data_IF_136713113387
#
_entry.id   IF_136713113387
#
_cell.length_a   1.000
_cell.length_b   1.000
_cell.length_c   1.000
_cell.angle_alpha   90.00
_cell.angle_beta   90.00
_cell.angle_gamma   90.00
#
_symmetry.space_group_name_H-M   'P 1'
#
loop_
_entity.id
_entity.type
_entity.pdbx_description
1 polymer ?
#
# COMPACT_ATOMS: atom_id res chain seq x y z
N UNK A 1 -1.23 -22.48 -13.11
CA UNK A 1 -1.05 -21.70 -12.73
C UNK A 1 0.40 -21.14 -11.34
N UNK A 2 1.50 -20.30 -11.86
CA UNK A 2 2.29 -20.29 -10.92
C UNK A 2 2.21 -19.07 -9.90
N UNK A 3 1.44 -19.21 -8.76
CA UNK A 3 1.42 -17.58 -8.14
C UNK A 3 2.83 -17.03 -7.83
N UNK A 4 2.44 -15.90 -8.26
CA UNK A 4 4.09 -14.96 -7.90
C UNK A 4 3.74 -13.87 -7.40
N UNK A 5 4.94 -12.96 -6.99
CA UNK A 5 5.23 -11.66 -5.92
C UNK A 5 6.20 -11.28 -6.68
N UNK A 6 5.68 -10.15 -7.85
CA UNK A 6 6.62 -9.53 -8.43
C UNK A 6 6.71 -8.15 -8.11
N UNK A 7 8.12 -7.23 -8.19
CA UNK A 7 8.28 -5.84 -7.25
C UNK A 7 8.50 -5.15 -8.71
N UNK A 8 7.96 -3.88 -8.42
CA UNK A 8 8.12 -2.59 -9.36
C UNK A 8 9.17 -1.59 -8.50
N UNK A 9 9.68 -0.87 -8.88
CA UNK A 9 10.48 0.02 -7.89
C UNK A 9 10.16 1.49 -8.94
N UNK A 10 9.02 2.35 -8.57
CA UNK A 10 9.37 3.85 -8.63
C UNK A 10 9.93 4.98 -7.92
N UNK A 11 10.19 5.71 -8.41
CA UNK A 11 10.88 7.34 -7.85
C UNK A 11 10.05 7.99 -8.15
N UNK A 12 9.87 9.35 -6.95
CA UNK A 12 9.89 10.46 -6.75
C UNK A 12 9.69 11.33 -5.31
N UNK A 13 8.80 11.74 -5.24
CA UNK A 13 8.84 12.67 -3.84
C UNK A 13 7.96 12.53 -2.82
N UNK A 14 8.61 12.26 -1.53
CA UNK A 14 7.38 12.12 -0.45
C UNK A 14 7.39 13.59 0.19
N UNK A 15 5.75 14.34 0.55
CA UNK A 15 6.14 15.38 1.25
C UNK A 15 5.40 15.35 1.86
N UNK A 16 6.06 16.23 2.93
CA UNK A 16 5.40 16.14 4.63
C UNK A 16 5.45 17.26 5.72
N UNK A 17 4.73 17.74 6.10
CA UNK A 17 5.45 18.54 7.19
C UNK A 17 6.23 20.12 6.65
N UNK A 18 5.45 20.14 5.34
CA UNK A 18 6.75 21.28 4.63
C UNK A 18 8.12 21.13 4.08
N UNK A 19 8.41 19.46 4.36
CA UNK A 19 9.28 18.84 4.07
C UNK A 19 9.35 18.20 2.49
N UNK A 20 10.41 18.30 1.64
CA UNK A 20 10.26 17.37 0.49
C UNK A 20 11.93 16.64 0.26
N UNK A 21 11.19 14.72 0.29
CA UNK A 21 12.12 14.01 -0.13
C UNK A 21 12.13 12.95 -1.47
N UNK A 22 13.45 13.32 -2.16
CA UNK A 22 14.13 12.55 -3.50
C UNK A 22 13.64 10.83 -2.55
N UNK A 23 12.63 9.62 -2.64
CA UNK A 23 12.28 8.33 -2.50
C UNK A 23 12.28 7.54 -3.58
N UNK A 24 13.10 6.24 -3.13
CA UNK A 24 12.48 5.30 -4.35
C UNK A 24 11.42 4.39 -3.74
N UNK A 25 10.16 3.87 -4.02
CA UNK A 25 9.43 3.16 -3.34
C UNK A 25 9.31 1.65 -4.28
N UNK A 26 8.97 0.55 -3.30
CA UNK A 26 8.57 -0.64 -3.69
C UNK A 26 7.16 -0.78 -4.28
N UNK A 27 6.45 -1.06 -4.77
CA UNK A 27 5.13 -0.98 -5.50
C UNK A 27 5.29 -3.07 -6.01
N UNK A 28 4.32 -3.62 -5.02
CA UNK A 28 4.34 -5.24 -5.51
C UNK A 28 3.07 -5.66 -6.12
N UNK A 29 3.25 -6.83 -6.92
CA UNK A 29 1.89 -6.89 -7.89
C UNK A 29 1.79 -9.15 -7.17
N UNK A 30 1.28 -9.05 -6.65
CA UNK A 30 0.89 -10.39 -6.09
C UNK A 30 -0.04 -10.91 -6.79
N UNK A 31 0.06 -12.69 -7.58
CA UNK A 31 -0.98 -12.72 -7.81
C UNK A 31 -0.48 -14.06 -9.10
N UNK A 32 -1.24 -14.38 -10.22
CA UNK A 32 -0.89 -15.35 -10.68
C UNK A 32 -0.60 -14.82 -12.14
N UNK A 33 -1.12 -15.64 -13.42
CA UNK A 33 -0.94 -15.25 -14.66
C UNK A 33 -2.18 -14.69 -15.31
N UNK A 34 -3.25 -14.97 -14.24
CA UNK A 34 -5.21 -14.64 -14.65
C UNK A 34 -5.47 -13.32 -13.37
N UNK A 35 -4.77 -13.40 -12.54
CA UNK A 35 -5.39 -12.08 -11.61
C UNK A 35 -3.93 -11.59 -10.43
N UNK A 36 -4.19 -10.38 -9.85
CA UNK A 36 -3.52 -9.88 -9.22
C UNK A 36 -4.01 -8.36 -8.28
N UNK A 37 -3.45 -8.26 -7.37
CA UNK A 37 -3.53 -7.49 -6.47
C UNK A 37 -1.77 -6.50 -6.67
N UNK A 38 -2.50 -4.92 -6.80
CA UNK A 38 -1.18 -4.10 -6.69
C UNK A 38 -1.40 -3.49 -5.51
N UNK A 39 -0.26 -3.67 -4.57
CA UNK A 39 -0.03 -2.55 -3.24
C UNK A 39 0.92 -2.13 -3.19
N UNK A 40 0.00 -0.17 -2.99
CA UNK A 40 0.75 0.55 -3.01
C UNK A 40 0.51 1.29 -4.78
N UNK A 41 0.52 2.31 -4.99
CA UNK A 41 0.49 3.03 -6.19
C UNK A 41 1.09 4.60 -5.84
N UNK A 42 2.66 4.51 -5.85
CA UNK A 42 3.57 5.32 -5.48
C UNK A 42 3.75 6.08 -6.70
N UNK A 43 4.62 6.64 -7.31
CA UNK A 43 5.19 7.17 -7.91
C UNK A 43 5.04 7.70 -9.83
N UNK A 44 4.84 6.51 -10.25
CA UNK A 44 4.29 6.52 -11.60
C UNK A 44 3.33 5.00 -11.95
N UNK A 45 2.54 5.37 -12.98
CA UNK A 45 1.39 4.48 -13.14
C UNK A 45 1.90 3.66 -14.39
N UNK A 46 2.52 4.08 -14.92
CA UNK A 46 3.22 3.43 -16.49
C UNK A 46 4.28 1.93 -15.88
N UNK A 47 5.40 1.77 -15.29
CA UNK A 47 5.52 0.60 -14.69
C UNK A 47 4.60 -0.23 -13.87
N UNK A 48 4.02 0.48 -13.11
CA UNK A 48 3.24 -1.17 -12.67
C UNK A 48 1.90 -1.56 -13.68
N UNK A 49 1.22 -0.37 -14.49
CA UNK A 49 0.85 -1.24 -15.53
C UNK A 49 0.97 -2.42 -16.76
N UNK A 50 2.09 -1.83 -16.90
CA UNK A 50 3.18 -2.86 -17.86
C UNK A 50 3.68 -4.52 -16.89
N UNK A 51 3.96 -4.05 -15.89
CA UNK A 51 4.01 -4.96 -14.83
C UNK A 51 2.42 -5.70 -14.60
N UNK A 52 1.53 -5.25 -14.74
CA UNK A 52 0.43 -5.95 -14.51
C UNK A 52 0.10 -6.76 -15.80
N UNK A 53 0.92 -6.48 -16.60
CA UNK A 53 0.14 -7.08 -18.11
C UNK A 53 -0.92 -7.64 -18.85
N UNK A 54 -2.24 -6.35 -18.71
CA UNK A 54 -3.29 -7.03 -18.71
C UNK A 54 -3.90 -8.22 -17.87
N UNK A 55 -3.18 -8.66 -17.26
CA UNK A 55 -4.33 -9.51 -15.42
C UNK A 55 -5.13 -8.57 -15.21
N UNK A 56 -6.39 -9.32 -14.68
CA UNK A 56 -7.39 -8.91 -13.77
C UNK A 56 -6.76 -8.37 -12.77
N UNK A 57 -6.92 -6.52 -12.10
CA UNK A 57 -6.54 -6.36 -10.91
C UNK A 57 -7.60 -6.08 -10.01
N UNK A 58 -7.90 -7.36 -8.82
CA UNK A 58 -8.69 -7.44 -7.81
C UNK A 58 -8.84 -6.02 -7.45
N UNK A 59 -7.24 -5.70 -7.03
CA UNK A 59 -7.80 -4.27 -5.49
C UNK A 59 -6.40 -3.76 -6.37
N UNK A 60 -5.80 -2.48 -5.90
CA UNK A 60 -4.44 -1.68 -5.35
C UNK A 60 -5.18 -1.28 -3.69
N UNK A 61 -4.17 -1.94 -3.54
CA UNK A 61 -4.27 -1.53 -1.85
C UNK A 61 -2.92 -0.66 -1.46
N UNK A 62 -3.52 0.37 -0.97
CA UNK A 62 -2.56 1.10 -0.15
C UNK A 62 -2.22 1.00 1.03
N UNK A 63 -0.86 0.48 1.46
CA UNK A 63 -0.71 0.28 2.91
C UNK A 63 -1.23 1.55 3.62
N UNK A 64 -1.33 2.59 3.60
CA UNK A 64 -1.09 3.80 4.33
C UNK A 64 -1.09 4.95 2.85
N UNK A 65 -1.98 6.12 3.70
CA UNK A 65 -2.49 7.43 3.26
C UNK A 65 -1.00 8.28 2.71
N UNK A 66 0.03 8.18 2.94
CA UNK A 66 1.57 9.47 2.49
C UNK A 66 1.53 9.39 0.91
N UNK A 67 1.71 10.17 0.23
CA UNK A 67 1.81 10.70 -0.60
C UNK A 67 2.57 9.97 -1.87
N UNK A 68 3.81 9.53 -1.49
CA UNK A 68 4.53 8.20 -2.09
C UNK A 68 4.18 7.23 -1.83
N UNK A 69 2.50 6.78 -1.42
CA UNK A 69 1.93 5.40 -1.77
C UNK A 69 0.57 5.25 -2.02
N UNK A 70 -0.05 6.87 -2.51
CA UNK A 70 -1.23 6.98 -2.91
C UNK A 70 -1.30 7.49 -4.20
N UNK A 71 -0.22 8.04 -4.45
CA UNK A 71 -0.21 9.23 -5.53
C UNK A 71 -0.98 9.02 -6.99
N UNK A 72 -0.87 7.65 -7.41
CA UNK A 72 -1.61 7.51 -8.55
C UNK A 72 -2.53 6.12 -7.97
N UNK A 73 -3.03 6.05 -7.29
CA UNK A 73 -3.91 4.83 -6.61
C UNK A 73 -5.09 5.17 -7.10
N UNK A 74 -5.54 6.60 -7.33
CA UNK A 74 -7.09 6.59 -8.13
C UNK A 74 -6.96 6.46 -9.44
N UNK A 75 -5.95 6.72 -10.60
CA UNK A 75 -5.78 6.63 -11.50
C UNK A 75 -5.65 5.12 -11.75
N UNK A 76 -4.54 4.21 -11.02
CA UNK A 76 -4.93 2.90 -11.12
C UNK A 76 -6.01 2.05 -10.94
N UNK A 77 -6.96 2.83 -10.03
CA UNK A 77 -8.46 2.45 -10.01
C UNK A 77 -9.11 2.06 -10.84
N UNK A 78 -8.86 3.43 -11.93
CA UNK A 78 -10.01 4.13 -12.82
C UNK A 78 -9.63 3.36 -14.31
N UNK A 79 -7.95 3.10 -14.36
CA UNK A 79 -7.41 2.47 -15.72
C UNK A 79 -7.83 0.48 -15.57
N UNK A 80 -7.51 0.70 -14.54
CA UNK A 80 -7.54 -0.78 -14.57
C UNK A 80 -8.93 -1.52 -13.56
N UNK A 81 -10.12 -0.49 -13.80
CA UNK A 81 -10.86 -1.02 -13.15
C UNK A 81 -11.27 -1.84 -12.01
N UNK A 82 -10.10 -1.04 -11.07
CA UNK A 82 -10.17 -2.07 -9.58
C UNK A 82 -10.73 -1.04 -8.61
N UNK A 83 -11.16 -1.64 -7.22
CA UNK A 83 -11.01 -0.57 -5.78
C UNK A 83 -9.68 -0.70 -5.87
N UNK A 84 -9.85 1.04 -5.14
CA UNK A 84 -9.19 1.55 -4.50
C UNK A 84 -8.94 0.99 -2.81
N UNK A 85 -8.56 0.24 -1.94
CA UNK A 85 -8.67 0.27 -0.67
C UNK A 85 -7.34 0.99 0.11
N UNK A 86 -7.93 1.86 1.29
CA UNK A 86 -7.13 2.16 1.96
C UNK A 86 -7.91 2.14 3.69
N UNK A 87 -6.97 1.87 4.63
CA UNK A 87 -7.74 1.92 5.44
C UNK A 87 -7.88 3.92 6.61
N UNK A 88 -9.31 3.58 6.60
CA UNK A 88 -10.33 4.75 7.08
C UNK A 88 -9.23 5.67 8.03
N UNK A 89 -8.75 5.07 8.91
CA UNK A 89 -7.35 5.99 10.00
C UNK A 89 -6.57 6.61 9.03
N UNK A 90 -6.16 7.12 7.67
CA UNK A 90 -5.60 7.91 6.67
C UNK A 90 -6.29 8.58 6.01
N UNK A 91 -7.50 8.52 6.86
CA UNK A 91 -8.40 9.55 5.42
C UNK A 91 -8.38 11.13 5.47
N UNK A 92 -7.53 11.45 6.40
CA UNK A 92 -6.87 12.93 6.98
C UNK A 92 -5.77 13.02 5.55
N UNK A 93 -4.56 11.95 5.78
CA UNK A 93 -3.34 11.94 4.58
C UNK A 93 -3.56 11.95 3.25
N UNK A 94 -4.57 10.72 3.25
CA UNK A 94 -5.54 10.83 1.67
C UNK A 94 -5.96 12.37 1.33
N UNK A 95 -6.41 12.88 2.04
CA UNK A 95 -7.20 14.35 1.13
C UNK A 95 -6.26 15.08 1.44
N UNK A 96 -5.33 15.08 1.85
CA UNK A 96 -4.13 15.90 1.32
C UNK A 96 -3.32 15.68 -0.12
N UNK A 97 -3.81 14.46 -0.66
CA UNK A 97 -2.95 13.92 -1.81
C UNK A 97 -4.20 13.90 -3.19
N UNK A 98 -5.27 13.57 -2.22
CA UNK A 98 -6.47 13.24 -3.23
C UNK A 98 -7.62 13.81 -2.53
N UNK A 99 -7.66 15.25 -2.40
CA UNK A 99 -8.66 15.96 -1.79
C UNK A 99 -10.08 15.52 -2.56
N UNK A 100 -11.15 14.87 -1.60
CA UNK A 100 -12.47 14.55 -1.68
C UNK A 100 -12.58 13.58 -3.03
N UNK A 101 -11.82 12.77 -3.14
CA UNK A 101 -11.82 11.41 -3.72
C UNK A 101 -11.92 10.58 -2.74
N UNK A 102 -13.44 9.35 -3.54
CA UNK A 102 -13.42 8.49 -2.72
C UNK A 102 -12.41 7.23 -2.64
N UNK A 103 -12.48 6.22 -1.45
CA UNK A 103 -12.09 4.89 -1.45
C UNK A 103 -12.53 4.07 -0.99
N UNK A 104 -12.74 2.85 -1.20
CA UNK A 104 -12.83 1.65 -0.78
C UNK A 104 -11.97 1.49 1.03
N UNK A 105 -13.17 1.39 1.85
CA UNK A 105 -12.35 1.14 3.13
C UNK A 105 -11.85 -0.42 3.22
N UNK A 106 -10.68 -0.52 3.80
CA UNK A 106 -10.13 -1.37 3.95
C UNK A 106 -10.17 -1.76 5.70
N UNK A 107 -10.35 -2.85 6.36
CA UNK A 107 -10.55 -3.06 7.53
C UNK A 107 -9.59 -3.98 8.33
N UNK A 108 -9.08 -3.93 9.59
CA UNK A 108 -8.29 -4.64 10.34
C UNK A 108 -8.50 -6.12 10.32
N UNK A 109 -7.55 -6.92 10.10
CA UNK A 109 -8.59 -8.57 9.42
C UNK A 109 -9.49 -8.62 8.45
N UNK A 110 -9.41 -7.44 7.62
CA UNK A 110 -10.27 -8.45 5.88
C UNK A 110 -9.53 -8.72 5.52
N UNK A 111 -9.88 -10.04 4.42
CA UNK A 111 -8.92 -10.78 3.62
C UNK A 111 -9.70 -10.59 2.09
N UNK A 112 -8.84 -10.39 0.89
CA UNK A 112 -8.58 -10.38 -0.43
C UNK A 112 -8.27 -11.29 -0.97
N UNK A 113 -9.28 -12.31 -1.28
CA UNK A 113 -8.64 -13.23 -2.39
C UNK A 113 -8.03 -13.17 -3.55
N UNK A 114 -7.03 -13.78 -3.65
CA UNK A 114 -6.75 -13.45 -5.37
C UNK A 114 -5.52 -15.03 -5.36
N UNK A 115 -5.29 -14.99 -6.93
CA UNK A 115 -4.58 -16.27 -7.26
C UNK A 115 -5.07 -17.68 -6.75
N UNK A 116 -6.19 -17.73 -6.02
CA UNK A 116 -6.21 -18.93 -5.23
C UNK A 116 -5.62 -18.86 -3.70
N UNK A 117 -5.42 -18.04 -3.26
CA UNK A 117 -5.05 -17.63 -1.76
C UNK A 117 -5.60 -16.39 -1.15
N UNK A 118 -5.01 -16.10 -0.23
CA UNK A 118 -5.54 -15.02 0.54
C UNK A 118 -4.46 -13.71 1.02
N UNK A 119 -4.81 -13.06 1.24
CA UNK A 119 -4.14 -11.70 1.83
C UNK A 119 -4.97 -11.35 3.12
N UNK A 120 -4.52 -11.16 3.89
CA UNK A 120 -5.12 -10.29 5.28
C UNK A 120 -4.47 -9.44 5.78
N UNK A 121 -5.11 -8.25 6.25
CA UNK A 121 -4.98 -6.95 6.25
C UNK A 121 -4.91 -6.61 7.98
N UNK A 122 -3.56 -6.44 8.54
CA UNK A 122 -3.53 -6.38 9.67
C UNK A 122 -3.67 -4.77 9.82
N UNK A 123 -4.24 -3.73 10.98
CA UNK A 123 -3.87 -2.76 11.39
C UNK A 123 -2.52 -2.44 12.20
N UNK A 124 -1.67 -1.85 11.60
CA UNK A 124 -0.38 -1.17 12.36
C UNK A 124 -0.18 -0.13 12.66
N UNK A 125 -1.08 0.41 13.17
CA UNK A 125 -0.81 2.27 13.16
C UNK A 125 0.67 2.89 13.97
N UNK A 126 1.14 3.80 13.71
CA UNK A 126 2.33 4.65 14.30
C UNK A 126 3.00 4.92 13.10
N UNK A 127 3.34 4.21 12.09
CA UNK A 127 4.10 5.54 11.01
C UNK A 127 3.26 6.70 10.20
N UNK A 128 1.27 5.70 10.33
CA UNK A 128 0.46 6.68 10.12
C UNK A 128 -0.56 6.07 10.95
N UNK A 129 -1.82 7.16 11.38
CA UNK A 129 -2.97 6.07 12.02
C UNK A 129 -3.19 5.04 10.99
N UNK A 130 -3.59 4.68 10.20
CA UNK A 130 -4.17 3.70 9.24
C UNK A 130 -3.30 3.17 8.62
N UNK A 131 -2.19 2.95 8.99
CA UNK A 131 -1.09 1.75 8.21
C UNK A 131 -1.45 0.37 8.38
N UNK A 132 -1.15 -0.45 7.23
CA UNK A 132 -1.21 -1.67 7.54
C UNK A 132 -0.34 -2.79 7.27
N UNK A 133 -0.25 -3.67 7.50
CA UNK A 133 0.60 -4.50 6.94
C UNK A 133 -0.13 -5.85 6.50
N UNK A 134 0.33 -6.24 5.48
CA UNK A 134 -0.34 -7.28 4.69
C UNK A 134 0.18 -8.73 4.49
N UNK A 135 -0.57 -9.36 5.14
CA UNK A 135 0.07 -11.11 5.33
C UNK A 135 -0.27 -12.13 4.27
N UNK A 136 0.70 -12.92 4.04
CA UNK A 136 0.29 -13.90 3.02
C UNK A 136 0.52 -15.21 3.64
N UNK A 137 -0.06 -15.74 4.41
CA UNK A 137 -0.02 -17.06 4.97
C UNK A 137 0.64 -18.49 4.11
N UNK A 138 -0.06 -18.60 3.01
CA UNK A 138 1.15 -19.31 2.40
C UNK A 138 2.03 -19.28 1.56
N UNK A 139 2.34 -17.82 1.16
CA UNK A 139 3.51 -17.25 0.32
C UNK A 139 4.76 -17.26 1.96
N UNK A 140 4.53 -17.29 2.96
CA UNK A 140 4.81 -17.23 4.54
C UNK A 140 5.88 -15.50 3.99
N UNK A 141 4.71 -14.41 3.68
CA UNK A 141 5.26 -13.45 3.08
C UNK A 141 4.39 -12.37 3.75
N UNK A 142 5.19 -11.12 4.58
CA UNK A 142 4.33 -10.34 5.23
C UNK A 142 5.06 -9.03 4.61
N UNK A 143 3.93 -8.24 3.56
CA UNK A 143 4.30 -6.47 3.22
C UNK A 143 4.00 -5.65 4.41
N UNK A 144 4.90 -4.97 4.73
CA UNK A 144 4.68 -4.10 5.67
C UNK A 144 4.39 -2.30 6.02
N UNK A 145 4.53 -2.02 4.53
CA UNK A 145 4.52 -0.86 3.80
C UNK A 145 5.99 0.04 4.87
N UNK A 146 5.56 0.94 5.03
CA UNK A 146 6.41 1.86 6.29
C UNK A 146 6.68 1.54 7.13
N UNK A 147 5.60 0.85 8.75
CA UNK A 147 5.10 0.05 9.16
C UNK A 147 7.10 -0.55 10.06
N UNK A 148 7.39 -1.08 9.28
CA UNK A 148 8.81 -1.78 9.38
C UNK A 148 9.74 -1.59 8.18
N UNK A 149 10.61 -1.46 8.42
CA UNK A 149 12.06 -1.75 7.92
C UNK A 149 13.04 -1.92 8.01
N UNK A 150 13.97 -2.48 7.13
CA UNK A 150 15.22 -2.71 7.42
C UNK A 150 16.24 -2.32 8.70
N UNK A 151 16.17 -3.46 9.66
CA UNK A 151 16.67 -2.69 10.71
C UNK A 151 16.12 -1.97 11.72
N UNK A 152 14.70 -1.53 12.10
CA UNK A 152 14.14 -0.62 13.14
C UNK A 152 12.72 -0.81 12.63
N UNK A 153 11.72 -0.42 13.30
CA UNK A 153 10.61 0.35 13.02
C UNK A 153 10.80 1.43 11.65
N UNK A 154 9.52 1.62 11.20
CA UNK A 154 8.92 3.09 10.37
C UNK A 154 9.36 4.04 10.65
N UNK A 155 9.28 5.10 9.61
CA UNK A 155 9.81 6.68 10.17
C UNK A 155 8.78 6.68 10.93
N UNK A 156 8.63 7.44 12.39
CA UNK A 156 7.92 8.38 13.18
C UNK A 156 8.67 9.82 13.02
N UNK A 157 7.96 10.67 13.96
CA UNK A 157 8.08 12.41 14.34
C UNK A 157 8.04 13.03 13.72
N UNK A 158 6.62 13.05 12.28
CA UNK A 158 6.63 13.99 11.61
C UNK A 158 5.01 13.84 12.04
N UNK A 159 3.84 14.53 11.55
CA UNK A 159 2.81 14.72 11.91
C UNK A 159 1.70 13.44 11.32
N UNK A 160 0.70 13.03 12.20
CA UNK A 160 0.14 11.36 12.63
C UNK A 160 1.16 10.04 12.25
N UNK A 161 2.32 10.49 12.63
CA UNK A 161 3.01 9.26 13.00
C UNK A 161 3.14 9.28 14.48
N UNK A 162 3.02 8.02 15.50
CA UNK A 162 3.26 7.89 16.89
C UNK A 162 4.53 6.85 17.06
N UNK A 163 5.65 7.20 17.52
CA UNK A 163 6.51 5.99 18.05
C UNK A 163 6.14 4.89 19.08
N UNK A 164 5.33 5.12 19.82
CA UNK A 164 5.22 4.63 21.20
C UNK A 164 4.08 3.67 20.23
N UNK A 165 3.53 3.88 19.76
CA UNK A 165 1.95 3.18 18.46
C UNK A 165 2.95 2.04 18.04
N UNK A 166 3.36 2.68 17.15
CA UNK A 166 4.68 1.50 15.90
C UNK A 166 5.58 0.85 16.43
N UNK A 167 5.62 0.96 17.76
CA UNK A 167 6.64 -0.21 18.69
C UNK A 167 5.34 -1.44 19.18
N UNK A 168 4.26 -0.76 19.50
CA UNK A 168 3.28 -1.53 20.38
C UNK A 168 2.87 -2.31 19.14
N UNK A 169 2.59 -2.06 17.72
CA UNK A 169 2.20 -2.59 16.32
C UNK A 169 3.36 -3.81 15.97
N UNK A 170 4.29 -3.61 16.27
CA UNK A 170 5.71 -4.55 16.08
C UNK A 170 5.78 -5.88 17.11
N UNK A 171 5.20 -5.55 18.05
CA UNK A 171 5.73 -6.65 19.36
C UNK A 171 4.57 -8.06 18.94
#
# INVERSE_FOLDING_TARGET
MSFRIDRVVTSGVFELDGGSWEVDNNVWLIGDDREVVVVDAAHDDKPIVEAVAGRKVVAVICTHGHNDHVTYAPQLGEQLYAPVLLHPGDQELWDMTHAGQAFWKADDGQRIAVAGTEIELIHTPGHSPGSVCLHLPEAKALFTGDTLFAGGPGATGRSFSDFPTIIDSIR
#
